data_IF_590253297900
#
_entry.id   IF_590253297900
#
_cell.length_a   1.000
_cell.length_b   1.000
_cell.length_c   1.000
_cell.angle_alpha   90.00
_cell.angle_beta   90.00
_cell.angle_gamma   90.00
#
_symmetry.space_group_name_H-M   'P 1'
#
loop_
_entity.id
_entity.type
_entity.pdbx_description
1 polymer ?
#
# COMPACT_ATOMS: atom_id res chain seq x y z
N UNK A 1 7.93 -14.32 -4.31
CA UNK A 1 6.62 -13.37 -3.76
C UNK A 1 6.37 -12.11 -4.36
N UNK A 2 6.25 -11.82 -5.05
CA UNK A 2 5.99 -9.99 -5.54
C UNK A 2 5.74 -9.01 -4.46
N UNK A 3 6.57 -8.01 -4.41
CA UNK A 3 5.88 -6.95 -3.67
C UNK A 3 4.89 -6.31 -3.34
N UNK A 4 4.28 -6.34 -4.16
CA UNK A 4 2.70 -5.92 -4.61
C UNK A 4 2.37 -7.07 -4.04
N UNK A 5 2.11 -8.64 -4.35
CA UNK A 5 1.39 -9.24 -3.64
C UNK A 5 1.60 -9.30 -2.27
N UNK A 6 2.69 -9.01 -1.78
CA UNK A 6 3.10 -8.90 0.52
C UNK A 6 2.08 -7.99 0.35
N UNK A 7 2.21 -6.86 -0.59
CA UNK A 7 1.10 -5.47 -0.12
C UNK A 7 -0.23 -5.51 -0.03
N UNK A 8 -0.69 -6.29 -1.31
CA UNK A 8 -2.13 -6.69 -1.29
C UNK A 8 -2.53 -7.19 0.18
N UNK A 9 -1.69 -8.04 0.44
CA UNK A 9 -2.20 -8.96 1.58
C UNK A 9 -2.31 -8.48 2.66
N UNK A 10 -1.29 -7.47 2.89
CA UNK A 10 -1.31 -6.21 4.02
C UNK A 10 -2.84 -5.78 3.83
N UNK A 11 -2.99 -5.24 2.81
CA UNK A 11 -3.92 -3.87 2.82
C UNK A 11 -4.93 -5.02 3.15
N UNK A 12 -5.20 -6.47 2.24
CA UNK A 12 -6.82 -7.33 2.95
C UNK A 12 -7.20 -7.20 3.75
N UNK A 13 -6.33 -7.31 4.97
CA UNK A 13 -6.49 -7.57 6.61
C UNK A 13 -7.52 -6.32 6.91
N UNK A 14 -7.82 -5.14 6.34
CA UNK A 14 -8.47 -4.20 6.72
C UNK A 14 -9.54 -3.55 5.81
N UNK A 15 -9.01 -3.66 4.10
CA UNK A 15 -9.50 -3.10 3.10
C UNK A 15 -10.36 -4.51 2.03
N UNK A 16 -10.04 -5.73 2.60
CA UNK A 16 -10.82 -6.58 2.42
C UNK A 16 -10.94 -6.72 0.60
N UNK A 17 -11.39 -6.99 -0.36
CA UNK A 17 -11.28 -7.37 -1.76
C UNK A 17 -11.19 -5.84 -2.39
N UNK A 18 -11.07 -4.73 -1.78
CA UNK A 18 -10.77 -3.44 -1.94
C UNK A 18 -9.04 -2.98 -2.04
N UNK A 19 -8.49 -4.22 -1.60
CA UNK A 19 -6.95 -3.88 -1.23
C UNK A 19 -6.41 -3.59 -2.64
N UNK A 20 -6.58 -4.49 -4.17
CA UNK A 20 -5.86 -4.48 -5.12
C UNK A 20 -6.25 -2.92 -5.94
N UNK A 21 -7.62 -2.51 -6.42
CA UNK A 21 -7.75 -1.41 -6.72
C UNK A 21 -7.31 -0.70 -6.13
N UNK A 22 -7.02 -0.60 -4.43
CA UNK A 22 -6.63 0.53 -3.97
C UNK A 22 -5.28 0.44 -4.08
N UNK A 23 -3.97 -0.72 -4.10
CA UNK A 23 -2.88 -0.54 -4.53
C UNK A 23 -2.57 0.45 -6.10
N UNK A 24 -2.93 -0.57 -6.82
CA UNK A 24 -3.25 -0.40 -8.53
C UNK A 24 -3.29 1.46 -8.40
N UNK A 25 -3.99 1.63 -7.59
CA UNK A 25 -4.16 3.35 -7.63
C UNK A 25 -3.07 3.77 -7.22
N UNK A 26 -2.75 3.63 -6.05
CA UNK A 26 -1.73 4.38 -5.16
C UNK A 26 -0.27 4.15 -6.05
N UNK A 27 0.20 3.04 -6.88
CA UNK A 27 1.15 2.59 -7.68
C UNK A 27 1.11 3.85 -9.20
N UNK A 28 -0.28 3.94 -9.78
CA UNK A 28 -0.47 4.47 -10.71
C UNK A 28 -0.26 5.85 -10.47
N UNK A 29 -1.27 6.65 -9.72
CA UNK A 29 -1.34 8.39 -9.70
C UNK A 29 -0.27 8.77 -8.58
N UNK A 30 0.62 7.80 -7.57
CA UNK A 30 1.50 8.62 -6.62
C UNK A 30 3.29 8.12 -6.96
N UNK A 31 3.10 6.86 -7.73
CA UNK A 31 4.55 6.31 -7.76
C UNK A 31 4.95 6.28 -9.54
N UNK A 32 3.59 6.74 -10.26
CA UNK A 32 3.60 6.40 -12.03
C UNK A 32 4.29 5.15 -12.25
N UNK A 33 3.90 4.20 -11.19
CA UNK A 33 4.45 2.59 -12.09
C UNK A 33 3.43 1.60 -11.45
N UNK A 34 3.76 0.69 -12.55
CA UNK A 34 2.58 -0.56 -12.43
C UNK A 34 3.18 -1.37 -11.31
N UNK A 35 2.28 -2.51 -10.60
CA UNK A 35 2.16 -3.23 -9.29
C UNK A 35 3.56 -3.82 -9.71
N UNK A 36 3.32 -4.62 -10.45
CA UNK A 36 4.49 -5.35 -11.30
C UNK A 36 5.94 -5.22 -11.14
N UNK A 37 5.93 -3.58 -11.01
CA UNK A 37 7.13 -2.76 -11.35
C UNK A 37 7.74 -2.51 -10.03
N UNK A 38 7.16 -2.44 -8.83
CA UNK A 38 7.77 -2.30 -7.57
C UNK A 38 8.76 -2.71 -6.79
N UNK A 39 9.77 -2.03 -6.47
CA UNK A 39 11.05 -2.66 -5.98
C UNK A 39 11.11 -2.35 -4.64
N UNK A 40 11.98 -2.56 -3.80
CA UNK A 40 12.25 -2.30 -2.73
C UNK A 40 12.89 -0.81 -2.24
N UNK A 41 13.12 -0.19 -3.57
CA UNK A 41 13.26 1.34 -3.17
C UNK A 41 11.97 2.10 -2.91
N UNK A 42 11.08 1.50 -3.59
CA UNK A 42 9.67 2.31 -3.52
C UNK A 42 9.10 1.92 -2.07
N UNK A 43 9.37 1.26 -1.11
CA UNK A 43 8.48 0.66 -0.02
C UNK A 43 8.08 1.97 0.89
N UNK A 44 8.72 3.09 0.64
CA UNK A 44 8.77 4.05 1.49
C UNK A 44 8.01 5.20 1.16
N UNK A 45 8.30 5.19 -0.35
CA UNK A 45 7.21 5.99 -0.57
C UNK A 45 5.53 5.66 -1.08
N UNK A 46 5.74 4.60 -1.10
CA UNK A 46 4.52 3.89 -1.28
C UNK A 46 3.85 3.74 0.25
N UNK A 47 4.41 3.10 1.00
CA UNK A 47 3.93 3.27 2.46
C UNK A 47 3.52 4.62 2.83
N UNK A 48 4.10 5.86 2.47
CA UNK A 48 3.26 6.83 2.82
C UNK A 48 2.32 7.60 2.00
N UNK A 49 2.06 7.12 0.82
CA UNK A 49 0.82 7.20 0.05
C UNK A 49 -0.36 6.38 0.58
N UNK A 50 0.09 5.06 0.69
CA UNK A 50 -1.43 4.49 1.49
C UNK A 50 -1.50 5.01 2.82
N UNK A 51 -0.59 5.60 3.55
CA UNK A 51 -1.15 6.22 4.78
C UNK A 51 -2.18 7.36 4.77
N UNK A 52 -2.02 7.95 3.61
CA UNK A 52 -2.45 9.47 3.42
C UNK A 52 -3.94 9.03 2.84
N UNK A 53 -3.86 8.30 1.59
CA UNK A 53 -5.17 8.26 0.89
C UNK A 53 -6.19 6.86 1.94
N UNK A 54 -5.44 5.73 2.82
CA UNK A 54 -6.27 5.04 3.51
C UNK A 54 -7.10 6.02 4.91
N UNK A 55 -6.16 7.50 5.41
CA UNK A 55 -6.56 8.08 6.43
C UNK A 55 -7.81 8.70 5.91
N UNK A 56 -7.95 9.12 4.89
CA UNK A 56 -8.94 9.57 4.48
C UNK A 56 -10.42 8.62 4.31
N UNK A 57 -10.02 7.32 4.28
CA UNK A 57 -11.27 6.74 4.15
C UNK A 57 -11.92 5.40 5.47
N UNK A 58 -10.77 5.04 6.32
CA UNK A 58 -10.52 4.27 6.98
C UNK A 58 -9.99 4.62 8.39
N UNK A 59 -9.59 5.89 8.41
CA UNK A 59 -9.09 6.93 10.03
C UNK A 59 -7.72 6.15 10.03
N UNK A 60 -7.02 7.15 11.09
CA UNK A 60 -5.62 7.40 10.81
C UNK A 60 -5.52 6.40 11.54
N UNK A 61 -5.63 5.45 12.80
CA UNK A 61 -4.79 4.74 13.55
C UNK A 61 -4.49 3.41 12.08
N UNK A 62 -5.91 3.14 11.37
CA UNK A 62 -5.67 2.05 10.33
C UNK A 62 -4.78 2.77 9.10
N UNK A 63 -4.70 3.50 9.17
CA UNK A 63 -3.88 3.86 8.35
C UNK A 63 -2.23 4.01 8.83
N UNK A 64 -2.10 4.63 9.97
CA UNK A 64 -0.57 4.23 10.41
C UNK A 64 -0.79 2.58 10.39
N UNK A 65 -1.25 1.80 11.35
CA UNK A 65 -0.92 0.76 11.15
C UNK A 65 -0.44 0.01 9.89
N UNK A 66 -1.35 0.40 8.76
CA UNK A 66 -1.11 0.10 7.47
C UNK A 66 0.17 0.59 6.95
N UNK A 67 0.55 1.69 6.83
CA UNK A 67 1.98 2.37 6.78
C UNK A 67 3.34 1.61 7.58
N UNK A 68 2.96 1.08 9.01
CA UNK A 68 3.76 0.08 9.54
C UNK A 68 4.30 -1.07 8.93
N UNK A 69 3.15 -1.73 9.15
CA UNK A 69 3.47 -2.87 8.01
C UNK A 69 4.29 -3.58 6.90
N UNK A 70 3.81 -2.52 5.92
CA UNK A 70 4.23 -2.01 4.58
C UNK A 70 5.67 -1.83 4.97
N UNK A 71 6.18 -1.30 5.46
CA UNK A 71 7.29 -0.57 6.33
C UNK A 71 7.99 -1.83 6.37
N UNK A 72 7.53 -2.43 6.86
CA UNK A 72 8.08 -4.09 7.32
C UNK A 72 8.68 -4.96 6.72
N UNK A 73 8.40 -4.88 5.25
CA UNK A 73 8.63 -5.79 4.18
C UNK A 73 10.11 -5.20 3.38
N UNK A 74 10.90 -5.18 4.82
CA UNK A 74 12.14 -5.10 4.07
C UNK A 74 13.21 -6.38 3.56
#
# INVERSE_FOLDING_TARGET
MALSDQVVKILAEDMGPSALPFLERQCKHHLNKDMGALTGSDIEGLAEWIRVSAKLTLGDDVANKLKAKVMALK
#
